data_IF_441872553820
#
_entry.id   IF_441872553820
#
_cell.length_a   1.000
_cell.length_b   1.000
_cell.length_c   1.000
_cell.angle_alpha   90.00
_cell.angle_beta   90.00
_cell.angle_gamma   90.00
#
_symmetry.space_group_name_H-M   'P 1'
#
loop_
_entity.id
_entity.type
_entity.pdbx_description
1 polymer ?
#
# COMPACT_ATOMS: atom_id res chain seq x y z
N UNK A 1 -15.00 -28.95 72.73
CA UNK A 1 -13.79 -28.87 71.87
C UNK A 1 -13.74 -27.97 70.74
N UNK A 2 -13.09 -26.94 71.08
CA UNK A 2 -13.12 -26.29 69.52
C UNK A 2 -12.28 -26.20 68.87
N UNK A 3 -12.50 -26.40 67.64
CA UNK A 3 -11.73 -26.47 65.88
C UNK A 3 -11.25 -24.98 65.49
N UNK A 4 -10.68 -24.34 65.43
CA UNK A 4 -10.61 -23.13 64.99
C UNK A 4 -10.13 -23.26 63.04
N UNK A 5 -11.25 -22.78 62.56
CA UNK A 5 -10.65 -22.66 61.58
C UNK A 5 -10.04 -21.46 61.05
N UNK A 6 -8.44 -21.65 60.31
CA UNK A 6 -8.10 -20.01 60.24
C UNK A 6 -8.05 -20.34 58.29
N UNK A 7 -8.94 -19.36 58.04
CA UNK A 7 -9.13 -18.79 56.62
C UNK A 7 -7.83 -18.08 56.04
N UNK A 8 -7.46 -18.71 55.23
CA UNK A 8 -6.03 -17.72 54.81
C UNK A 8 -6.64 -17.65 53.31
N UNK A 9 -7.03 -15.92 53.27
CA UNK A 9 -6.99 -15.25 52.23
C UNK A 9 -5.35 -15.52 51.49
N UNK A 10 -5.21 -15.52 50.11
CA UNK A 10 -4.27 -15.53 49.35
C UNK A 10 -5.23 -14.37 48.28
N UNK A 11 -4.53 -12.86 48.59
CA UNK A 11 -4.61 -11.98 48.07
C UNK A 11 -3.67 -12.30 46.88
N UNK A 12 -4.33 -12.59 45.65
CA UNK A 12 -3.33 -12.27 44.40
C UNK A 12 -3.64 -11.23 44.06
N UNK A 13 -2.69 -10.14 44.45
CA UNK A 13 -2.80 -9.00 43.68
C UNK A 13 -2.24 -8.74 41.81
N UNK A 14 -2.91 -8.93 40.78
CA UNK A 14 -3.53 -8.66 39.74
C UNK A 14 -2.47 -7.80 39.39
N UNK A 15 -1.22 -7.26 39.64
CA UNK A 15 -0.56 -6.33 38.92
C UNK A 15 -0.97 -6.01 37.21
N UNK A 16 -1.99 -6.08 37.01
CA UNK A 16 -1.96 -5.36 35.41
C UNK A 16 -1.19 -4.41 35.53
N UNK A 17 0.00 -4.67 34.61
CA UNK A 17 0.85 -3.81 33.83
C UNK A 17 0.12 -3.46 32.86
N UNK A 18 -0.13 -2.43 32.44
CA UNK A 18 -0.75 -1.55 31.35
C UNK A 18 0.28 -1.53 30.20
N UNK A 19 -0.05 -2.26 29.44
CA UNK A 19 0.87 -2.63 28.16
C UNK A 19 0.19 -1.60 27.17
N UNK A 20 1.57 -0.10 27.36
CA UNK A 20 1.81 0.87 26.92
C UNK A 20 2.18 0.78 25.56
N UNK A 21 1.28 0.16 24.61
CA UNK A 21 1.60 -0.34 23.33
C UNK A 21 1.88 1.38 23.11
N UNK A 22 2.89 1.80 22.33
CA UNK A 22 3.61 3.02 22.39
C UNK A 22 2.49 3.33 21.27
N UNK A 23 1.27 4.01 20.59
CA UNK A 23 1.04 4.37 19.76
C UNK A 23 1.53 5.17 19.11
N UNK A 24 1.64 4.49 17.72
CA UNK A 24 2.45 5.34 16.68
C UNK A 24 1.99 6.94 16.88
N UNK A 25 2.92 7.64 16.54
CA UNK A 25 3.23 9.26 16.47
C UNK A 25 2.45 9.66 15.06
N UNK A 26 1.75 10.78 15.22
CA UNK A 26 0.77 11.25 14.10
C UNK A 26 1.64 10.88 13.15
N UNK A 27 3.09 11.91 13.39
CA UNK A 27 4.20 12.27 12.62
C UNK A 27 4.51 10.99 11.71
N UNK A 28 4.59 9.66 12.85
CA UNK A 28 5.02 8.57 12.17
C UNK A 28 4.49 7.89 10.82
N UNK A 29 2.87 8.07 10.75
CA UNK A 29 1.89 7.58 10.20
C UNK A 29 1.49 8.51 9.18
N UNK A 30 1.89 10.26 9.23
CA UNK A 30 2.07 10.74 7.69
C UNK A 30 3.08 10.58 7.04
N UNK A 31 4.36 10.33 8.01
CA UNK A 31 5.61 9.75 7.10
C UNK A 31 5.77 8.43 6.59
N UNK A 32 4.70 7.39 7.19
CA UNK A 32 4.79 6.44 6.69
C UNK A 32 3.86 6.29 5.50
N UNK A 33 3.03 6.78 5.30
CA UNK A 33 1.79 6.60 4.26
C UNK A 33 2.68 7.43 3.53
N UNK A 34 3.38 8.73 3.30
CA UNK A 34 4.22 9.24 2.12
C UNK A 34 5.20 8.26 1.48
N UNK A 35 6.07 7.46 2.34
CA UNK A 35 6.74 6.41 1.60
C UNK A 35 5.80 5.41 1.13
N UNK A 36 5.08 5.22 1.74
CA UNK A 36 3.85 4.30 0.77
C UNK A 36 3.20 4.25 -0.32
N UNK A 37 3.01 5.88 -0.30
CA UNK A 37 2.52 6.49 -1.64
C UNK A 37 3.57 6.39 -2.85
N UNK A 38 5.29 6.56 -1.80
CA UNK A 38 5.94 6.97 -3.59
C UNK A 38 6.84 5.79 -3.66
N UNK A 39 6.45 4.21 -3.03
CA UNK A 39 6.60 2.89 -3.37
C UNK A 39 5.83 2.88 -4.62
N UNK A 40 4.38 2.89 -4.28
CA UNK A 40 3.19 2.58 -5.16
C UNK A 40 2.38 3.50 -5.48
N UNK A 41 3.25 4.55 -6.74
CA UNK A 41 2.82 5.59 -6.94
C UNK A 41 1.52 5.71 -7.72
N UNK A 42 0.45 4.98 -7.18
CA UNK A 42 -0.97 4.84 -8.42
C UNK A 42 -2.32 6.16 -8.55
N UNK A 43 -1.33 7.04 -7.39
CA UNK A 43 -2.18 8.45 -7.55
C UNK A 43 -1.84 8.81 -8.85
N UNK A 44 -0.64 8.96 -9.21
CA UNK A 44 0.37 10.06 -10.20
C UNK A 44 -0.08 8.98 -11.34
N UNK A 45 -0.36 7.86 -11.35
CA UNK A 45 -0.79 6.84 -12.85
C UNK A 45 -2.36 7.50 -13.00
N UNK A 46 -3.58 7.54 -12.19
CA UNK A 46 -4.59 8.15 -12.05
C UNK A 46 -4.80 9.30 -12.84
N UNK A 47 -3.95 10.79 -12.10
CA UNK A 47 -3.93 11.90 -12.25
C UNK A 47 -3.69 11.92 -13.63
N UNK A 48 -2.48 11.16 -13.94
CA UNK A 48 -2.30 11.17 -16.10
C UNK A 48 -3.32 10.79 -16.93
N UNK A 49 -3.69 9.05 -15.78
CA UNK A 49 -4.92 9.04 -16.90
C UNK A 49 -6.28 9.89 -17.24
N UNK A 50 -6.79 10.37 -16.07
CA UNK A 50 -7.78 11.63 -16.02
C UNK A 50 -7.28 12.82 -17.21
N UNK A 51 -5.94 12.88 -17.05
CA UNK A 51 -5.70 14.65 -17.88
C UNK A 51 -5.53 13.82 -18.98
N UNK A 52 -6.03 12.66 -19.71
CA UNK A 52 -5.67 12.19 -20.97
C UNK A 52 -7.40 11.61 -21.76
N UNK A 53 -7.86 11.47 -20.88
CA UNK A 53 -9.48 10.95 -20.49
C UNK A 53 -10.54 11.60 -19.66
N UNK A 54 -11.26 12.69 -20.16
CA UNK A 54 -12.15 13.13 -18.57
C UNK A 54 -13.33 12.55 -18.65
N UNK A 55 -13.21 11.57 -18.88
CA UNK A 55 -14.51 10.47 -18.37
C UNK A 55 -13.89 9.37 -18.22
N UNK A 56 -12.65 9.36 -17.85
CA UNK A 56 -11.63 8.04 -16.81
C UNK A 56 -12.21 7.93 -15.62
N UNK A 57 -12.86 7.06 -14.31
CA UNK A 57 -12.20 5.54 -15.07
C UNK A 57 -13.42 5.07 -15.98
N UNK A 58 -14.71 5.64 -16.43
CA UNK A 58 -15.58 4.95 -16.99
C UNK A 58 -15.68 4.98 -18.41
N UNK A 59 -15.23 5.73 -19.16
CA UNK A 59 -14.53 6.09 -21.00
C UNK A 59 -15.83 6.16 -21.27
N UNK A 60 -16.28 5.23 -22.24
CA UNK A 60 -17.56 4.69 -22.75
C UNK A 60 -18.66 4.52 -22.07
N UNK A 61 -18.81 4.10 -20.85
CA UNK A 61 -19.58 4.13 -19.61
C UNK A 61 -19.94 5.21 -18.83
N UNK A 62 -19.03 5.97 -19.07
CA UNK A 62 -19.29 7.69 -18.15
C UNK A 62 -20.69 8.30 -18.40
N UNK A 63 -21.18 7.66 -19.73
CA UNK A 63 -22.62 8.31 -20.17
C UNK A 63 -23.79 7.53 -19.18
N UNK A 64 -23.67 6.43 -18.50
CA UNK A 64 -24.35 5.95 -17.42
C UNK A 64 -24.27 6.36 -16.28
N UNK A 65 -23.00 7.11 -16.16
CA UNK A 65 -23.36 8.20 -14.41
C UNK A 65 -23.57 9.02 -14.95
N UNK A 66 -23.89 9.76 -13.24
CA UNK A 66 -24.23 10.97 -13.69
C UNK A 66 -22.77 12.02 -13.44
N UNK A 67 -22.71 13.31 -13.76
CA UNK A 67 -21.73 13.99 -13.51
C UNK A 67 -20.95 14.42 -11.81
N UNK A 68 -21.87 13.66 -10.97
CA UNK A 68 -21.48 13.75 -9.57
C UNK A 68 -21.06 12.87 -9.20
N UNK A 69 -21.28 11.24 -10.10
CA UNK A 69 -20.81 10.47 -9.63
C UNK A 69 -19.41 10.08 -10.27
N UNK A 70 -19.62 10.60 -11.56
CA UNK A 70 -18.07 10.59 -12.26
C UNK A 70 -16.70 11.34 -11.79
N UNK A 71 -17.15 12.92 -10.61
CA UNK A 71 -16.75 13.45 -10.33
C UNK A 71 -15.78 13.12 -8.86
N UNK A 72 -16.76 11.91 -8.39
CA UNK A 72 -16.85 10.83 -7.09
C UNK A 72 -15.51 10.48 -7.23
N UNK A 73 -15.89 9.78 -8.31
CA UNK A 73 -14.90 8.35 -8.74
C UNK A 73 -13.48 9.19 -9.22
N UNK A 74 -13.41 9.57 -9.88
CA UNK A 74 -12.38 10.85 -10.41
C UNK A 74 -11.50 11.30 -8.64
N UNK A 75 -12.41 11.62 -8.11
CA UNK A 75 -11.65 12.04 -6.98
C UNK A 75 -11.34 11.36 -5.58
N UNK A 76 -11.74 10.09 -5.61
CA UNK A 76 -11.46 8.62 -5.12
C UNK A 76 -9.94 7.92 -6.10
N UNK A 77 -10.13 8.45 -7.14
CA UNK A 77 -9.03 7.02 -8.07
C UNK A 77 -8.25 8.90 -8.38
N UNK A 78 -7.44 9.21 -7.62
CA UNK A 78 -6.59 10.66 -7.68
C UNK A 78 -5.73 10.51 -6.76
N UNK A 79 -4.41 11.36 -6.94
CA UNK A 79 -2.88 11.15 -5.90
C UNK A 79 -3.89 11.18 -4.27
N UNK A 80 -4.67 12.35 -4.73
CA UNK A 80 -5.56 12.93 -2.77
C UNK A 80 -6.22 11.74 -2.66
N UNK A 81 -7.04 10.50 -2.97
CA UNK A 81 -7.69 9.71 -3.14
C UNK A 81 -7.30 8.97 -2.47
N UNK A 82 -6.15 8.39 -3.26
CA UNK A 82 -5.29 7.25 -3.02
C UNK A 82 -4.20 7.26 -1.80
N UNK A 83 -4.19 8.91 -1.68
CA UNK A 83 -3.60 9.37 -0.36
C UNK A 83 -4.22 8.47 0.85
N UNK A 84 -5.17 9.20 0.84
CA UNK A 84 -6.35 8.97 1.77
C UNK A 84 -6.38 7.52 2.42
N UNK A 85 -6.79 7.06 1.22
CA UNK A 85 -7.33 5.54 1.27
C UNK A 85 -5.54 4.76 2.02
N UNK A 86 -4.76 5.24 1.45
CA UNK A 86 -3.16 4.59 2.05
C UNK A 86 -3.47 4.87 3.95
N UNK A 87 -3.55 6.01 3.89
CA UNK A 87 -3.67 6.59 5.29
C UNK A 87 -4.24 5.91 6.26
N UNK A 88 -5.71 5.28 5.70
CA UNK A 88 -6.60 4.58 6.52
C UNK A 88 -5.67 3.19 6.66
N UNK A 89 -5.05 2.31 5.48
CA UNK A 89 -4.49 0.99 5.55
C UNK A 89 -3.04 1.43 6.75
N UNK A 90 -2.53 2.99 6.46
CA UNK A 90 -0.86 2.87 7.27
C UNK A 90 -1.64 3.13 9.07
N UNK A 91 -2.50 3.91 9.22
CA UNK A 91 -3.39 3.74 10.49
C UNK A 91 -3.30 2.30 11.50
N UNK A 92 -4.51 1.63 9.78
CA UNK A 92 -4.27 0.03 11.00
C UNK A 92 -3.18 -0.91 10.91
N UNK A 93 -2.18 -0.62 9.85
CA UNK A 93 -0.92 -1.40 10.17
C UNK A 93 -0.29 -0.97 11.20
N UNK A 94 -0.23 0.68 11.97
CA UNK A 94 0.68 0.85 13.13
C UNK A 94 -0.37 0.68 14.42
N UNK A 95 -1.04 0.58 14.21
CA UNK A 95 -1.78 -0.07 15.70
C UNK A 95 -1.60 -1.69 15.29
N UNK A 96 -1.42 -2.65 14.61
CA UNK A 96 -1.24 -3.74 14.59
C UNK A 96 0.31 -3.86 14.74
N UNK A 97 1.11 -3.61 14.06
CA UNK A 97 2.42 -3.85 14.20
C UNK A 97 3.11 -2.38 14.91
N UNK A 98 2.94 -1.88 15.93
CA UNK A 98 3.39 -0.51 16.57
C UNK A 98 5.25 -0.36 16.44
N UNK A 99 5.48 -1.68 17.31
CA UNK A 99 7.12 -1.86 16.55
C UNK A 99 7.76 -1.84 15.64
N UNK A 100 7.42 -1.96 14.33
CA UNK A 100 7.68 -2.35 13.44
C UNK A 100 7.94 -0.79 12.56
N UNK A 101 6.87 0.09 13.03
CA UNK A 101 6.77 1.25 12.43
C UNK A 101 7.86 2.65 12.17
N UNK A 102 8.65 2.36 13.02
CA UNK A 102 10.10 2.94 12.88
C UNK A 102 11.39 2.44 11.91
N UNK A 103 11.35 1.50 11.92
CA UNK A 103 12.31 0.51 11.30
C UNK A 103 11.66 0.37 9.49
N UNK A 104 10.43 0.56 9.33
CA UNK A 104 9.66 0.44 8.23
C UNK A 104 9.97 1.37 7.50
N UNK A 105 9.70 2.66 8.40
CA UNK A 105 10.06 4.20 7.79
C UNK A 105 11.81 4.32 7.20
N UNK A 106 12.83 3.79 8.27
CA UNK A 106 14.05 4.05 7.58
C UNK A 106 14.16 2.64 6.96
N UNK A 107 13.56 1.94 6.73
CA UNK A 107 13.81 1.05 5.35
C UNK A 107 13.53 1.31 4.26
N UNK A 108 12.32 2.44 3.90
CA UNK A 108 11.74 2.70 2.98
C UNK A 108 12.71 4.10 2.67
N UNK A 109 13.03 5.30 3.62
CA UNK A 109 13.54 6.17 3.74
C UNK A 109 14.97 5.63 3.16
N UNK A 110 15.73 4.76 3.33
CA UNK A 110 17.18 4.57 2.89
C UNK A 110 16.91 4.33 1.31
N UNK A 111 16.03 4.54 0.70
CA UNK A 111 15.68 4.84 -0.90
C UNK A 111 15.01 3.53 -1.38
N UNK A 112 14.14 2.78 -0.74
CA UNK A 112 13.66 1.06 -1.02
C UNK A 112 12.27 1.41 -1.52
N UNK A 113 11.43 2.97 -1.49
CA UNK A 113 10.63 3.74 -1.67
C UNK A 113 10.59 4.68 -3.11
N UNK A 114 11.86 4.97 -2.96
CA UNK A 114 11.97 5.70 -4.23
C UNK A 114 11.85 4.83 -5.67
N UNK A 115 13.16 3.98 -4.95
CA UNK A 115 13.49 2.98 -5.76
C UNK A 115 12.52 2.35 -6.75
N UNK A 116 11.86 1.82 -6.00
CA UNK A 116 10.82 0.87 -6.12
C UNK A 116 9.41 1.93 -7.36
N UNK A 117 8.94 2.95 -6.36
CA UNK A 117 8.45 3.68 -7.19
C UNK A 117 9.17 4.39 -8.91
N UNK A 118 9.86 3.88 -9.15
CA UNK A 118 10.76 4.54 -10.60
C UNK A 118 10.09 3.10 -11.12
N UNK A 119 10.19 1.72 -10.72
CA UNK A 119 10.17 1.07 -11.48
C UNK A 119 8.57 1.03 -11.78
N UNK A 120 7.83 0.99 -11.07
CA UNK A 120 6.36 1.35 -10.99
C UNK A 120 5.42 2.11 -12.00
N UNK A 121 6.10 3.76 -11.71
CA UNK A 121 6.16 4.74 -12.91
C UNK A 121 6.44 4.36 -13.79
N UNK A 122 7.75 3.29 -14.32
CA UNK A 122 8.00 3.33 -15.52
C UNK A 122 6.94 1.82 -16.31
N UNK A 123 7.05 1.07 -15.60
CA UNK A 123 5.78 0.31 -16.08
C UNK A 123 4.80 0.82 -16.82
N UNK A 124 3.95 1.87 -15.74
CA UNK A 124 2.67 2.43 -16.07
C UNK A 124 3.21 3.27 -17.56
N UNK A 125 4.36 4.02 -17.51
CA UNK A 125 4.64 4.86 -18.52
C UNK A 125 4.56 4.03 -20.00
N UNK A 126 4.99 2.55 -19.86
CA UNK A 126 5.39 1.28 -21.10
C UNK A 126 3.72 1.32 -21.16
N UNK A 127 2.99 0.91 -20.66
CA UNK A 127 1.55 0.51 -20.50
C UNK A 127 0.77 1.97 -21.23
N UNK A 128 1.01 2.75 -21.15
CA UNK A 128 0.31 4.24 -21.58
C UNK A 128 0.80 4.59 -22.71
N UNK A 129 2.12 4.28 -23.34
CA UNK A 129 3.00 4.64 -24.52
C UNK A 129 3.54 3.52 -25.67
N UNK A 130 3.05 2.32 -24.94
CA UNK A 130 3.92 1.59 -25.83
C UNK A 130 4.83 1.61 -26.11
N UNK A 131 6.10 2.17 -24.77
CA UNK A 131 7.44 2.09 -25.57
C UNK A 131 7.88 1.29 -23.79
N UNK A 132 9.07 0.48 -24.32
CA UNK A 132 9.75 -0.41 -23.28
C UNK A 132 10.18 0.59 -22.39
N UNK A 133 10.12 0.34 -21.12
CA UNK A 133 10.62 0.88 -20.04
C UNK A 133 11.92 0.59 -19.88
N UNK A 134 13.31 1.67 -19.55
CA UNK A 134 14.14 1.40 -19.41
C UNK A 134 15.00 1.03 -18.13
N UNK A 135 14.60 -0.51 -17.85
CA UNK A 135 14.64 -0.98 -16.74
C UNK A 135 16.32 -1.02 -16.56
N UNK A 136 17.42 -1.16 -17.16
CA UNK A 136 18.69 -0.46 -16.93
C UNK A 136 19.23 0.31 -16.95
N UNK A 137 18.62 1.27 -17.89
CA UNK A 137 18.73 2.82 -16.96
C UNK A 137 18.34 3.32 -15.25
N UNK A 138 17.15 2.73 -14.85
CA UNK A 138 16.55 2.70 -13.82
C UNK A 138 17.88 2.07 -12.48
N UNK A 139 18.33 0.49 -13.05
CA UNK A 139 19.09 -0.12 -12.14
C UNK A 139 20.62 0.86 -11.91
N UNK A 140 21.13 1.07 -13.72
CA UNK A 140 22.45 1.94 -13.44
C UNK A 140 22.48 2.94 -12.62
N UNK A 141 21.15 3.99 -12.53
CA UNK A 141 21.09 4.94 -11.86
C UNK A 141 20.68 4.86 -10.24
N UNK A 142 20.79 3.18 -9.56
CA UNK A 142 20.41 3.40 -8.43
C UNK A 142 22.10 3.14 -7.55
N UNK A 143 21.86 4.33 -6.19
CA UNK A 143 22.59 3.75 -5.45
C UNK A 143 23.03 2.33 -4.70
N UNK A 144 23.80 2.41 -3.75
CA UNK A 144 24.26 0.97 -3.55
C UNK A 144 23.30 1.03 -2.08
N UNK A 145 22.65 1.92 -1.51
CA UNK A 145 22.00 2.10 -0.46
C UNK A 145 20.53 1.85 -0.87
N UNK A 146 20.21 2.62 -1.84
CA UNK A 146 19.07 2.47 -2.42
C UNK A 146 18.85 0.97 -2.64
N UNK A 147 19.90 0.23 -3.47
CA UNK A 147 19.83 -1.23 -3.92
C UNK A 147 19.75 -2.19 -2.95
N UNK A 148 20.30 -1.85 -1.66
CA UNK A 148 20.53 -2.78 -0.88
C UNK A 148 19.35 -2.47 -0.20
N UNK A 149 18.34 -1.53 0.46
CA UNK A 149 17.52 -0.95 0.89
C UNK A 149 15.84 -2.17 0.65
N UNK A 150 16.51 -2.01 -0.91
CA UNK A 150 15.48 -2.16 -2.02
C UNK A 150 15.50 -4.16 -2.07
N UNK A 151 16.45 -4.92 -1.37
CA UNK A 151 16.86 -5.96 -1.52
C UNK A 151 16.41 -6.43 0.28
N UNK A 152 16.44 -5.42 1.01
CA UNK A 152 16.06 -5.89 2.25
C UNK A 152 14.15 -5.72 2.20
N UNK A 153 13.58 -5.03 1.36
CA UNK A 153 12.34 -4.65 1.34
C UNK A 153 11.70 -5.96 0.81
N UNK A 154 12.32 -6.84 -0.43
CA UNK A 154 11.68 -7.85 -0.86
C UNK A 154 12.03 -9.10 -0.83
N UNK A 155 13.15 -9.04 0.45
CA UNK A 155 13.78 -10.63 0.42
C UNK A 155 13.48 -11.21 2.25
N UNK A 156 13.61 -10.43 3.20
CA UNK A 156 13.47 -10.77 4.31
C UNK A 156 12.25 -11.22 5.07
N UNK A 157 11.66 -12.32 5.41
CA UNK A 157 10.25 -12.78 5.71
C UNK A 157 9.46 -11.83 6.76
N UNK A 158 10.58 -10.73 7.97
CA UNK A 158 10.25 -9.86 8.52
C UNK A 158 9.26 -8.29 8.15
N UNK A 159 9.39 -8.30 6.60
CA UNK A 159 9.18 -7.10 6.10
C UNK A 159 8.18 -7.47 5.11
N UNK A 160 7.22 -8.78 5.39
CA UNK A 160 5.98 -9.67 4.68
C UNK A 160 4.40 -8.26 5.21
N UNK A 161 4.21 -7.76 6.27
CA UNK A 161 3.39 -7.16 6.87
C UNK A 161 3.48 -5.79 5.74
N UNK A 162 4.96 -5.26 5.61
CA UNK A 162 5.34 -3.76 4.90
C UNK A 162 4.83 -3.86 3.31
N UNK A 163 5.44 -5.26 2.77
CA UNK A 163 5.05 -5.44 1.15
C UNK A 163 3.85 -5.64 1.30
N UNK A 164 2.47 -6.02 2.30
CA UNK A 164 1.46 -5.89 2.23
C UNK A 164 0.73 -4.77 1.85
N UNK A 165 1.07 -4.32 3.16
CA UNK A 165 0.65 -3.06 2.90
C UNK A 165 0.82 -1.67 1.65
N UNK A 166 2.33 -1.77 1.33
CA UNK A 166 2.66 -1.38 0.48
C UNK A 166 1.64 -1.87 -1.26
N UNK A 167 1.59 -3.18 -1.36
CA UNK A 167 0.22 -3.63 -2.18
C UNK A 167 1.09 -4.96 -2.98
N UNK A 168 1.97 -5.32 -2.68
CA UNK A 168 2.46 -6.35 -3.85
C UNK A 168 2.66 -7.43 -2.90
N UNK A 169 2.36 -7.69 -1.63
CA UNK A 169 2.54 -8.92 -0.64
C UNK A 169 3.25 -10.02 -1.16
N UNK A 170 2.68 -11.22 -1.43
CA UNK A 170 3.43 -12.22 -1.92
C UNK A 170 4.41 -12.38 -3.09
N UNK A 171 4.76 -11.39 -3.91
CA UNK A 171 4.73 -11.17 -5.30
C UNK A 171 6.58 -11.54 -5.12
N UNK A 172 7.22 -11.04 -4.18
CA UNK A 172 8.64 -11.80 -4.11
C UNK A 172 8.47 -13.22 -3.22
N UNK A 173 7.87 -13.43 -3.08
CA UNK A 173 7.75 -15.17 -2.02
C UNK A 173 8.30 -16.25 -3.08
N UNK A 174 8.33 -16.09 -4.31
CA UNK A 174 8.91 -17.15 -4.96
C UNK A 174 10.18 -16.64 -5.69
N UNK A 175 11.44 -17.18 -4.85
CA UNK A 175 12.72 -17.17 -5.42
C UNK A 175 13.21 -17.57 -6.56
N UNK A 176 12.54 -18.87 -7.33
CA UNK A 176 13.41 -19.27 -7.83
C UNK A 176 12.70 -19.27 -9.77
N UNK A 177 11.67 -17.99 -9.57
CA UNK A 177 10.77 -17.63 -11.09
C UNK A 177 11.68 -17.01 -11.93
N UNK A 178 11.82 -17.33 -13.18
CA UNK A 178 12.02 -16.80 -14.15
C UNK A 178 11.85 -14.85 -14.60
N UNK A 179 12.40 -14.22 -15.67
CA UNK A 179 11.96 -13.26 -15.41
C UNK A 179 10.92 -12.79 -16.48
N UNK A 180 10.56 -13.94 -16.97
CA UNK A 180 9.11 -13.90 -17.63
C UNK A 180 7.91 -14.16 -16.84
N UNK A 181 8.03 -15.15 -15.64
CA UNK A 181 6.98 -15.19 -14.59
C UNK A 181 7.11 -14.23 -13.83
N UNK A 182 8.20 -13.26 -13.38
CA UNK A 182 7.78 -12.40 -12.56
C UNK A 182 7.35 -10.76 -13.20
N UNK A 183 7.82 -10.64 -14.90
CA UNK A 183 6.81 -9.91 -15.29
C UNK A 183 5.26 -9.86 -15.16
N UNK A 184 5.14 -11.12 -15.67
CA UNK A 184 3.19 -11.93 -15.71
C UNK A 184 2.62 -11.52 -13.97
N UNK A 185 3.76 -12.06 -13.34
CA UNK A 185 3.05 -11.87 -12.07
C UNK A 185 2.75 -9.92 -11.43
N UNK A 186 4.10 -9.55 -12.13
CA UNK A 186 4.14 -7.71 -11.69
C UNK A 186 2.28 -7.30 -12.79
N UNK A 187 1.86 -7.72 -13.83
CA UNK A 187 0.98 -7.60 -14.36
C UNK A 187 -0.07 -7.89 -14.18
N UNK A 188 -0.47 -8.94 -13.51
CA UNK A 188 -1.44 -9.89 -12.43
C UNK A 188 -1.78 -8.85 -11.60
N UNK A 189 -0.66 -8.82 -10.33
CA UNK A 189 -0.64 -7.90 -9.16
C UNK A 189 -1.02 -6.28 -9.83
N UNK A 190 -0.73 -5.71 -10.78
CA UNK A 190 -1.05 -4.57 -11.01
C UNK A 190 -2.27 -4.20 -11.54
N UNK A 191 -3.10 -5.36 -12.57
CA UNK A 191 -4.50 -5.41 -12.28
C UNK A 191 -5.55 -5.36 -11.35
N UNK A 192 -5.09 -6.52 -10.19
CA UNK A 192 -5.82 -6.90 -9.05
C UNK A 192 -5.59 -5.73 -8.19
N UNK A 193 -4.61 -4.34 -7.82
CA UNK A 193 -4.46 -3.66 -7.18
C UNK A 193 -5.78 -2.54 -7.75
N UNK A 194 -5.56 -2.34 -8.85
CA UNK A 194 -6.46 -1.18 -9.50
C UNK A 194 -7.79 -1.88 -9.52
N UNK A 195 -8.51 -3.03 -10.03
CA UNK A 195 -9.17 -3.59 -9.82
C UNK A 195 -9.98 -3.45 -8.54
N UNK A 196 -9.21 -3.55 -7.24
CA UNK A 196 -9.53 -3.49 -5.88
C UNK A 196 -10.07 -2.21 -5.64
N UNK A 197 -9.03 -0.89 -5.87
CA UNK A 197 -9.22 0.63 -5.99
C UNK A 197 -10.30 1.24 -6.79
N UNK A 198 -10.71 0.17 -7.69
CA UNK A 198 -11.88 0.79 -8.29
C UNK A 198 -13.18 0.44 -7.76
N UNK A 199 -13.05 -1.03 -7.51
CA UNK A 199 -14.35 -1.31 -6.48
C UNK A 199 -14.36 -0.74 -5.09
N UNK A 200 -13.23 -0.26 -4.40
CA UNK A 200 -13.57 0.77 -3.43
C UNK A 200 -14.29 1.86 -3.42
N UNK A 201 -13.58 2.68 -5.03
CA UNK A 201 -13.88 4.11 -5.35
C UNK A 201 -15.35 3.78 -6.04
N UNK A 202 -16.10 2.35 -6.65
CA UNK A 202 -17.18 2.57 -6.69
C UNK A 202 -18.51 2.32 -5.30
N UNK A 203 -17.78 2.47 -4.60
CA UNK A 203 -18.62 1.78 -2.96
C UNK A 203 -18.70 2.90 -2.40
N UNK A 204 -17.75 3.75 -2.75
CA UNK A 204 -17.39 4.53 -1.85
C UNK A 204 -18.30 5.87 -2.47
N UNK A 205 -18.86 5.83 -4.02
CA UNK A 205 -19.28 6.87 -4.62
C UNK A 205 -21.05 6.57 -5.07
N UNK A 206 -20.95 5.33 -3.90
CA UNK A 206 -22.37 4.59 -4.39
C UNK A 206 -23.13 4.32 -5.35
N UNK A 207 -22.09 4.07 -6.43
CA UNK A 207 -22.70 3.62 -7.81
C UNK A 207 -23.04 2.39 -7.75
N UNK A 208 -24.12 2.90 -8.66
CA UNK A 208 -24.67 0.90 -8.75
C UNK A 208 -23.95 0.20 -9.72
N UNK A 209 -24.10 -1.14 -10.49
CA UNK A 209 -23.20 -1.99 -11.05
C UNK A 209 -24.14 -1.63 -12.31
N UNK A 210 -25.05 -1.16 -12.88
CA UNK A 210 -25.90 -0.84 -14.35
C UNK A 210 -24.61 0.26 -14.72
N UNK A 211 -23.75 1.08 -13.84
CA UNK A 211 -23.45 1.96 -15.04
C UNK A 211 -22.00 0.87 -16.02
N UNK A 212 -22.30 0.28 -15.55
CA UNK A 212 -21.34 -0.86 -16.08
C UNK A 212 -21.45 -1.61 -17.45
N UNK A 213 -22.70 -1.79 -17.41
CA UNK A 213 -23.44 -2.18 -18.94
C UNK A 213 -23.33 -1.27 -20.23
#
# INVERSE_FOLDING_TARGET
MKAMLRTCFLLASLLSVPAWAAEADEKDIERLTDLVVAAMPFGVVFDGAQARDPNWPLEDKAKNATAGQLACLRGEMSSAGYRRGKRAEVVAYAAAHPANVKRDIELLEAGAADLFGRFVRAGAEQEATGKPADIDAIVASAGAAEAMSLTQLTTPAHYADLRTLIGFGAMFDAADEGAAEMEKRGEDQGMQIGAMLMIKAVRTCDLPLSVFK
#
